data_IF_150849054930
#
_entry.id   IF_150849054930
#
_cell.length_a   1.000
_cell.length_b   1.000
_cell.length_c   1.000
_cell.angle_alpha   90.00
_cell.angle_beta   90.00
_cell.angle_gamma   90.00
#
_symmetry.space_group_name_H-M   'P 1'
#
loop_
_entity.id
_entity.type
_entity.pdbx_description
1 polymer ?
#
# COMPACT_ATOMS: atom_id res chain seq x y z
N UNK A 1 26.73 3.63 -17.17
CA UNK A 1 25.61 3.43 -16.98
C UNK A 1 24.41 3.58 -16.32
N UNK A 2 23.58 4.45 -17.48
CA UNK A 2 22.49 5.36 -16.45
C UNK A 2 21.56 4.45 -15.76
N UNK A 3 20.96 4.87 -14.67
CA UNK A 3 19.95 4.32 -13.43
C UNK A 3 18.65 4.60 -14.53
N UNK A 4 17.87 3.63 -13.83
CA UNK A 4 16.09 3.46 -14.58
C UNK A 4 15.54 4.29 -13.30
N UNK A 5 14.99 5.12 -13.48
CA UNK A 5 14.23 5.89 -12.38
C UNK A 5 12.43 5.31 -12.74
N UNK A 6 12.26 5.23 -11.76
CA UNK A 6 11.00 4.79 -11.26
C UNK A 6 10.01 6.16 -10.84
N UNK A 7 9.15 6.42 -11.48
CA UNK A 7 8.16 7.59 -10.30
C UNK A 7 6.89 6.84 -10.32
N UNK A 8 6.22 6.90 -9.36
CA UNK A 8 4.82 6.35 -9.25
C UNK A 8 3.93 7.27 -8.92
N UNK A 9 2.60 7.27 -9.97
CA UNK A 9 1.90 9.12 -9.29
C UNK A 9 0.29 7.64 -9.41
N UNK A 10 -0.41 8.81 -8.71
CA UNK A 10 -1.55 8.83 -7.89
C UNK A 10 -2.55 9.54 -8.26
N UNK A 11 -3.88 9.70 -8.45
CA UNK A 11 -4.39 10.75 -8.18
C UNK A 11 -5.51 10.66 -7.14
N UNK A 12 -6.11 11.62 -6.65
CA UNK A 12 -7.26 11.90 -5.41
C UNK A 12 -8.08 12.73 -6.13
N UNK A 13 -9.59 12.76 -5.67
CA UNK A 13 -10.18 14.39 -5.70
C UNK A 13 -9.86 15.28 -5.08
N UNK A 14 -9.62 16.30 -5.11
CA UNK A 14 -8.97 17.74 -4.70
C UNK A 14 -9.43 17.35 -3.31
N UNK A 15 -8.63 17.92 -2.37
CA UNK A 15 -8.85 17.68 -1.10
C UNK A 15 -9.25 16.84 -0.33
N UNK A 16 -9.08 15.64 -0.89
CA UNK A 16 -9.83 14.34 0.03
C UNK A 16 -9.10 14.31 0.94
N UNK A 17 -9.32 13.62 2.19
CA UNK A 17 -8.79 13.45 3.94
C UNK A 17 -8.72 11.89 3.35
N UNK A 18 -7.80 11.22 3.88
CA UNK A 18 -7.94 9.70 3.86
C UNK A 18 -8.75 9.30 5.39
N UNK A 19 -9.51 8.52 4.85
CA UNK A 19 -10.93 8.21 6.17
C UNK A 19 -9.41 6.89 7.08
N UNK A 20 -8.87 7.68 8.20
CA UNK A 20 -7.81 6.38 8.86
C UNK A 20 -8.67 5.78 9.34
N UNK A 21 -9.96 6.10 10.04
CA UNK A 21 -10.76 4.99 11.02
C UNK A 21 -11.85 3.77 10.36
N UNK A 22 -12.02 4.42 8.78
CA UNK A 22 -12.62 3.32 8.54
C UNK A 22 -11.40 2.06 8.24
N UNK A 23 -9.90 3.04 6.79
CA UNK A 23 -9.33 2.18 6.68
C UNK A 23 -8.51 0.83 8.11
N UNK A 24 -8.12 1.48 9.30
CA UNK A 24 -7.85 0.87 10.28
C UNK A 24 -9.32 -0.32 10.77
N UNK A 25 -10.18 0.00 10.34
CA UNK A 25 -11.22 -0.78 11.00
C UNK A 25 -11.66 -2.10 9.66
N UNK A 26 -11.05 -1.56 8.50
CA UNK A 26 -11.42 -3.06 7.75
C UNK A 26 -9.90 -3.79 7.75
N UNK A 27 -8.32 -3.13 8.02
CA UNK A 27 -7.33 -3.69 8.37
C UNK A 27 -7.70 -4.78 9.48
N UNK A 28 -7.93 -4.37 10.91
CA UNK A 28 -8.84 -5.13 11.89
C UNK A 28 -9.55 -6.50 11.41
N UNK A 29 -10.60 -5.88 10.84
CA UNK A 29 -11.35 -6.97 11.02
C UNK A 29 -10.68 -8.65 9.48
N UNK A 30 -10.36 -8.01 8.41
CA UNK A 30 -9.01 -8.75 7.57
C UNK A 30 -8.62 -9.45 8.47
N UNK A 31 -7.58 -9.20 9.44
CA UNK A 31 -6.45 -9.64 10.16
C UNK A 31 -7.11 -10.76 10.65
N UNK A 32 -7.99 -10.56 11.73
CA UNK A 32 -9.48 -11.16 12.59
C UNK A 32 -9.13 -12.25 12.40
N UNK A 33 -10.14 -12.57 10.70
CA UNK A 33 -10.28 -13.20 9.77
C UNK A 33 -9.32 -13.84 8.55
N UNK A 34 -8.36 -13.57 9.18
CA UNK A 34 -7.08 -14.01 7.78
C UNK A 34 -7.15 -15.79 8.11
N UNK A 35 -7.34 -16.55 6.83
CA UNK A 35 -7.10 -17.61 6.72
C UNK A 35 -5.73 -17.91 6.58
N UNK A 36 -5.44 -19.21 7.03
CA UNK A 36 -4.06 -20.01 6.52
C UNK A 36 -3.26 -19.11 5.19
N UNK A 37 -4.18 -19.51 4.05
CA UNK A 37 -3.62 -19.41 2.82
C UNK A 37 -3.48 -17.41 3.19
N UNK A 38 -4.35 -16.70 3.60
CA UNK A 38 -4.23 -15.11 3.32
C UNK A 38 -2.65 -15.34 4.36
N UNK A 39 -2.19 -15.58 5.34
CA UNK A 39 -1.27 -15.41 6.26
C UNK A 39 0.19 -15.85 5.37
N UNK A 40 -0.13 -17.42 4.74
CA UNK A 40 0.97 -17.60 3.87
C UNK A 40 1.17 -16.90 2.66
N UNK A 41 0.40 -16.08 2.18
CA UNK A 41 0.58 -15.05 1.19
C UNK A 41 1.51 -13.82 1.89
N UNK A 42 0.67 -13.54 2.93
CA UNK A 42 1.93 -12.26 3.56
C UNK A 42 3.14 -12.67 4.24
N UNK A 43 3.54 -13.60 4.26
CA UNK A 43 4.87 -14.62 4.50
C UNK A 43 5.57 -14.37 3.25
N UNK A 44 4.78 -15.34 2.22
CA UNK A 44 5.48 -15.41 1.06
C UNK A 44 5.80 -14.07 0.52
N UNK A 45 5.30 -13.25 0.21
CA UNK A 45 5.33 -11.63 -0.02
C UNK A 45 5.99 -10.79 0.96
N UNK A 46 6.64 -11.65 2.00
CA UNK A 46 7.81 -10.62 2.80
C UNK A 46 7.03 -9.45 3.73
N UNK A 47 5.69 -9.68 3.65
CA UNK A 47 4.80 -8.67 4.78
C UNK A 47 5.22 -8.53 6.02
N UNK A 48 4.78 -10.07 6.21
CA UNK A 48 5.43 -10.42 7.81
C UNK A 48 6.33 -11.57 8.07
N UNK A 49 7.28 -11.96 8.94
CA UNK A 49 8.38 -12.58 9.17
C UNK A 49 7.70 -13.62 10.22
N UNK A 50 7.88 -15.22 9.27
CA UNK A 50 7.84 -16.44 9.91
C UNK A 50 9.04 -16.47 11.31
N UNK A 51 8.03 -16.69 12.35
CA UNK A 51 9.21 -17.21 13.83
C UNK A 51 9.61 -19.03 13.13
N UNK A 52 9.24 -19.45 12.68
CA UNK A 52 9.72 -20.85 12.17
C UNK A 52 9.79 -21.26 13.46
N UNK A 53 9.98 -23.28 12.97
CA UNK A 53 10.31 -23.66 11.71
C UNK A 53 9.18 -24.33 10.95
N UNK A 54 9.76 -24.47 9.55
CA UNK A 54 8.54 -25.16 8.35
C UNK A 54 7.99 -26.54 8.82
N UNK A 55 7.06 -26.34 8.99
CA UNK A 55 6.11 -27.67 8.46
C UNK A 55 4.64 -27.45 8.99
N UNK A 56 3.73 -28.35 7.50
CA UNK A 56 2.68 -27.73 7.68
C UNK A 56 1.27 -28.10 9.17
N UNK A 57 2.00 -29.07 9.90
CA UNK A 57 1.49 -28.57 11.45
C UNK A 57 1.78 -27.22 12.10
N UNK A 58 2.62 -26.55 12.16
CA UNK A 58 2.62 -25.21 12.68
C UNK A 58 1.71 -24.61 12.31
N UNK A 59 0.47 -24.41 10.95
CA UNK A 59 0.07 -24.05 10.31
C UNK A 59 -1.65 -24.05 10.78
N UNK A 60 -1.32 -25.32 11.43
CA UNK A 60 -2.80 -25.68 12.40
C UNK A 60 -3.13 -25.42 13.67
N UNK A 61 -1.87 -24.78 13.99
CA UNK A 61 -1.66 -24.35 15.49
C UNK A 61 -2.23 -23.36 15.88
N UNK A 62 -3.64 -23.04 16.36
CA UNK A 62 -4.67 -22.41 16.54
C UNK A 62 -3.72 -20.89 17.12
N UNK A 63 -3.01 -21.31 18.29
CA UNK A 63 -2.07 -20.02 19.09
C UNK A 63 -1.17 -19.40 18.04
N UNK A 64 -0.77 -20.32 17.43
CA UNK A 64 0.20 -19.94 15.90
C UNK A 64 -0.45 -18.08 15.22
N UNK A 65 -1.82 -19.57 14.16
CA UNK A 65 -2.35 -18.67 14.03
C UNK A 65 -2.70 -17.37 13.88
N UNK A 66 -3.44 -17.37 15.75
CA UNK A 66 -3.60 -15.70 16.53
C UNK A 66 -2.38 -14.72 16.60
N UNK A 67 -1.02 -15.42 16.39
CA UNK A 67 0.25 -14.80 17.08
C UNK A 67 0.49 -14.45 15.04
N UNK A 68 0.67 -14.82 14.24
CA UNK A 68 0.22 -14.48 12.88
C UNK A 68 -1.11 -13.46 12.55
N UNK A 69 -1.94 -13.39 13.46
CA UNK A 69 -3.14 -12.36 12.35
C UNK A 69 -2.71 -11.14 13.47
N UNK A 70 -2.02 -11.37 14.67
CA UNK A 70 -2.04 -10.12 15.19
C UNK A 70 -0.90 -9.34 14.89
N UNK A 71 0.12 -10.19 14.22
CA UNK A 71 1.70 -9.50 13.49
C UNK A 71 1.12 -9.15 12.21
N UNK A 72 0.26 -9.84 11.06
CA UNK A 72 -0.30 -8.96 10.04
C UNK A 72 -0.71 -7.77 10.54
N UNK A 73 -1.98 -7.75 11.22
CA UNK A 73 -2.85 -6.72 11.26
C UNK A 73 -1.50 -5.37 12.29
N UNK A 74 -0.62 -5.43 12.88
CA UNK A 74 0.48 -4.59 13.55
C UNK A 74 1.32 -4.09 12.23
N UNK A 75 1.68 -4.88 10.95
CA UNK A 75 2.03 -4.83 10.00
C UNK A 75 1.27 -4.09 9.34
N UNK A 76 0.28 -4.38 8.71
CA UNK A 76 -0.38 -3.67 7.56
C UNK A 76 -1.42 -2.49 8.35
N UNK A 77 -1.06 -1.99 9.50
CA UNK A 77 -1.06 -0.70 10.49
C UNK A 77 -0.03 0.91 9.79
N UNK A 78 1.16 -0.28 10.19
CA UNK A 78 2.02 0.42 10.12
C UNK A 78 2.42 0.94 8.45
N UNK A 79 2.25 0.17 7.57
CA UNK A 79 1.85 0.17 6.50
C UNK A 79 1.00 1.62 6.14
N UNK A 80 -0.06 1.30 6.25
CA UNK A 80 -1.24 2.52 5.78
C UNK A 80 -0.79 3.69 6.47
N UNK A 81 -0.82 3.54 7.67
CA UNK A 81 0.06 5.03 8.54
C UNK A 81 1.41 5.76 7.63
N UNK A 82 2.42 4.63 7.26
CA UNK A 82 3.60 4.98 6.49
C UNK A 82 3.32 5.68 5.08
N UNK A 83 2.04 4.93 4.36
CA UNK A 83 1.54 5.37 3.23
C UNK A 83 0.83 6.95 3.47
N UNK A 84 0.01 6.82 4.53
CA UNK A 84 -0.68 8.14 5.00
C UNK A 84 0.19 9.63 5.08
N UNK A 85 1.46 8.98 6.30
CA UNK A 85 1.95 10.07 6.43
C UNK A 85 2.78 10.60 5.17
N UNK A 86 3.36 9.40 3.86
CA UNK A 86 4.07 10.14 3.23
C UNK A 86 3.39 10.93 2.13
N UNK A 87 2.22 10.75 1.96
CA UNK A 87 1.35 11.80 1.02
C UNK A 87 1.91 13.58 1.69
N UNK A 88 2.16 13.30 3.06
CA UNK A 88 2.97 15.24 3.04
C UNK A 88 4.36 14.89 3.11
N UNK A 89 5.18 13.88 2.55
CA UNK A 89 6.53 13.71 3.19
C UNK A 89 6.76 14.61 2.20
N UNK A 90 8.40 15.34 2.30
CA UNK A 90 9.51 15.87 1.09
C UNK A 90 9.69 15.43 -0.12
N UNK A 91 9.17 13.96 -0.03
CA UNK A 91 9.94 13.32 -1.14
C UNK A 91 8.40 12.83 -2.23
N UNK A 92 7.51 13.61 -1.40
CA UNK A 92 5.97 13.50 -2.52
C UNK A 92 5.56 14.89 -3.15
N UNK A 93 5.35 15.08 -4.34
CA UNK A 93 5.06 16.00 -5.17
C UNK A 93 3.53 15.95 -5.37
N UNK A 94 2.93 17.12 -4.77
CA UNK A 94 1.64 16.92 -5.04
C UNK A 94 1.36 18.40 -6.13
N UNK A 95 0.45 18.06 -7.07
CA UNK A 95 -0.11 19.04 -8.17
C UNK A 95 -1.26 19.12 -8.27
N UNK A 96 -2.11 20.16 -8.32
CA UNK A 96 -3.43 20.82 -8.29
C UNK A 96 -3.97 20.54 -9.57
N UNK A 97 -5.00 19.83 -9.79
CA UNK A 97 -5.69 19.97 -11.67
C UNK A 97 -7.29 20.37 -11.39
N UNK A 98 -7.15 21.98 -10.90
CA UNK A 98 -8.49 22.12 -10.73
C UNK A 98 -9.36 23.43 -11.76
N UNK A 99 -10.12 23.42 -12.28
CA UNK A 99 -10.93 24.79 -12.29
C UNK A 99 -11.39 25.70 -11.37
N UNK A 100 -11.43 27.26 -11.47
CA UNK A 100 -11.69 28.01 -10.72
C UNK A 100 -12.81 27.78 -9.03
N UNK A 101 -13.76 26.89 -10.20
CA UNK A 101 -15.21 26.99 -9.53
C UNK A 101 -15.77 25.35 -9.33
N UNK A 102 -14.56 24.68 -9.44
CA UNK A 102 -14.66 23.15 -8.67
C UNK A 102 -13.90 22.17 -8.05
N UNK A 103 -14.38 21.64 -7.17
CA UNK A 103 -13.20 20.23 -6.53
C UNK A 103 -12.64 19.54 -7.67
N UNK A 104 -11.12 20.18 -7.96
CA UNK A 104 -10.61 19.70 -8.97
C UNK A 104 -9.98 17.85 -8.82
N UNK A 105 -8.68 17.63 -8.86
CA UNK A 105 -7.87 16.34 -9.31
C UNK A 105 -6.44 16.51 -8.32
N UNK A 106 -6.12 16.37 -6.95
CA UNK A 106 -4.25 16.05 -6.56
C UNK A 106 -3.88 14.89 -7.23
N UNK A 107 -2.46 15.24 -7.61
CA UNK A 107 -2.42 14.51 -8.47
C UNK A 107 -0.97 14.21 -7.31
N UNK A 108 -0.49 13.03 -7.42
CA UNK A 108 0.38 13.08 -5.99
C UNK A 108 1.87 12.05 -6.75
N UNK A 109 2.85 13.00 -6.70
CA UNK A 109 3.81 11.94 -7.61
C UNK A 109 5.37 11.70 -6.13
N UNK A 110 5.54 10.33 -6.31
CA UNK A 110 6.88 10.12 -5.82
C UNK A 110 7.80 10.26 -6.76
N UNK A 111 9.40 10.67 -6.32
CA UNK A 111 10.80 10.93 -7.63
C UNK A 111 11.63 9.97 -6.80
N UNK A 112 12.90 9.51 -7.28
CA UNK A 112 13.81 8.71 -6.93
C UNK A 112 14.61 7.87 -7.97
N UNK A 113 15.58 7.58 -8.07
CA UNK A 113 16.69 6.69 -8.73
C UNK A 113 16.50 5.83 -8.50
N UNK A 114 17.15 4.91 -9.33
CA UNK A 114 17.83 3.37 -9.31
C UNK A 114 16.33 1.90 -8.97
N UNK A 115 17.27 1.07 -9.37
CA UNK A 115 16.42 -0.53 -9.86
C UNK A 115 16.82 -1.53 -8.60
N UNK A 116 16.19 -1.63 -7.73
CA UNK A 116 16.63 -3.19 -7.06
C UNK A 116 16.71 -2.33 -5.40
N UNK A 117 16.20 -0.91 -4.97
CA UNK A 117 15.76 -0.82 -3.64
C UNK A 117 14.55 0.16 -3.49
N UNK A 118 14.06 0.63 -2.78
CA UNK A 118 12.62 1.41 -3.11
C UNK A 118 14.39 2.79 -3.13
N UNK A 119 13.92 3.94 -4.01
CA UNK A 119 13.66 5.06 -4.48
C UNK A 119 13.81 6.16 -3.56
N UNK A 120 12.66 5.75 -2.75
CA UNK A 120 12.34 7.09 -1.58
C UNK A 120 11.18 5.92 -0.69
N UNK A 121 11.51 6.60 0.62
CA UNK A 121 10.61 6.36 1.87
C UNK A 121 9.38 6.18 1.51
N UNK A 122 8.83 7.30 0.82
CA UNK A 122 7.22 6.94 -0.23
C UNK A 122 7.17 6.32 -1.11
N UNK A 123 8.39 5.94 -1.82
CA UNK A 123 8.27 4.79 -2.94
C UNK A 123 7.53 3.11 -2.69
N UNK A 124 8.58 3.02 -1.30
CA UNK A 124 8.32 1.97 -0.53
C UNK A 124 6.56 2.12 0.67
N UNK A 125 6.10 3.22 0.87
CA UNK A 125 5.22 2.91 1.89
C UNK A 125 3.89 3.39 0.88
N UNK A 126 4.28 3.41 -0.64
CA UNK A 126 3.24 2.88 -1.70
C UNK A 126 2.76 2.18 -2.53
N UNK A 127 3.32 0.84 -0.88
CA UNK A 127 3.41 -0.36 -1.98
C UNK A 127 1.74 -0.78 -1.62
N UNK A 128 1.33 -0.47 -0.72
CA UNK A 128 -0.49 -1.06 0.03
C UNK A 128 -1.55 -0.15 -1.82
N UNK A 129 -0.80 0.59 -2.36
CA UNK A 129 -1.61 1.11 -3.61
C UNK A 129 -1.20 0.19 -4.95
N UNK A 130 -0.01 -0.46 -4.64
CA UNK A 130 0.74 -0.64 -6.29
C UNK A 130 1.24 -1.65 -6.55
N UNK A 131 1.25 -2.26 -5.24
CA UNK A 131 2.02 -3.99 -4.86
C UNK A 131 0.59 -4.52 -4.55
N UNK A 132 -0.19 -4.51 -5.36
CA UNK A 132 -1.67 -4.71 -4.83
C UNK A 132 -1.63 -6.77 -4.86
N UNK A 133 -0.89 -7.16 -5.85
CA UNK A 133 -0.80 -8.87 -6.21
C UNK A 133 0.00 -9.41 -5.15
N UNK A 134 0.58 -8.34 -4.32
CA UNK A 134 1.55 -9.40 -2.66
C UNK A 134 0.90 -9.45 -1.82
N UNK A 135 -1.22 -8.72 -2.03
CA UNK A 135 -1.79 -8.83 -0.35
C UNK A 135 -2.74 -10.12 -1.32
N UNK A 136 -3.22 -11.12 0.22
CA UNK A 136 -4.41 -11.61 -0.40
C UNK A 136 -5.50 -10.97 -1.50
N UNK A 137 -6.15 -11.88 -1.81
CA UNK A 137 -7.54 -11.47 -2.89
C UNK A 137 -7.98 -10.14 -2.09
N UNK A 138 -8.87 -9.35 -3.08
CA UNK A 138 -9.06 -7.94 -2.19
C UNK A 138 -8.61 -7.16 -1.13
N UNK A 139 -7.86 -7.46 -0.35
CA UNK A 139 -7.41 -6.84 0.87
C UNK A 139 -7.14 -5.31 0.42
N UNK A 140 -5.93 -4.85 -0.71
CA UNK A 140 -5.48 -3.81 -1.06
C UNK A 140 -6.74 -2.76 -1.17
N UNK A 141 -7.75 -3.65 -2.04
CA UNK A 141 -8.92 -3.01 -2.88
C UNK A 141 -10.25 -2.66 -1.70
N UNK A 142 -10.03 -3.37 -0.53
CA UNK A 142 -11.01 -3.23 0.59
C UNK A 142 -10.28 -2.10 1.45
N UNK A 143 -9.13 -1.95 1.44
CA UNK A 143 -8.65 -1.07 2.24
C UNK A 143 -8.12 0.02 1.60
N UNK A 144 -8.08 0.30 0.42
CA UNK A 144 -7.81 1.67 -0.14
C UNK A 144 -10.08 1.90 -0.62
N UNK A 145 -10.85 1.47 -0.31
CA UNK A 145 -12.04 1.48 -0.57
C UNK A 145 -12.40 2.28 0.52
N UNK A 146 -12.28 1.66 1.90
CA UNK A 146 -12.29 2.36 3.37
C UNK A 146 -11.61 3.58 3.48
N UNK A 147 -10.49 3.26 3.02
CA UNK A 147 -9.29 4.75 3.28
C UNK A 147 -9.47 6.02 2.14
N UNK A 148 -10.91 5.92 1.31
CA UNK A 148 -11.33 7.01 0.04
C UNK A 148 -10.35 6.67 -0.85
N UNK A 149 -9.67 6.16 -1.06
CA UNK A 149 -8.49 5.85 -2.13
C UNK A 149 -9.34 5.36 -3.36
N UNK A 150 -9.97 4.62 -3.91
CA UNK A 150 -10.81 3.99 -4.88
C UNK A 150 -11.60 5.29 -5.51
N UNK A 151 -11.17 5.29 -6.82
CA UNK A 151 -12.53 6.22 -7.56
C UNK A 151 -14.04 5.36 -7.72
N UNK A 152 -14.70 6.42 -7.47
CA UNK A 152 -16.06 6.46 -7.53
C UNK A 152 -16.70 5.05 -8.90
N UNK A 153 -15.88 4.54 -9.73
CA UNK A 153 -16.39 3.74 -10.48
C UNK A 153 -15.63 2.38 -9.96
N UNK A 154 -15.06 2.00 -8.95
CA UNK A 154 -14.35 0.40 -8.34
C UNK A 154 -13.12 0.19 -8.73
N UNK A 155 -12.28 0.76 -9.78
CA UNK A 155 -11.00 0.86 -9.40
C UNK A 155 -10.25 1.97 -8.38
N UNK A 156 -9.29 1.21 -8.14
CA UNK A 156 -8.27 2.23 -7.36
C UNK A 156 -7.82 3.21 -7.77
N UNK A 157 -7.44 4.51 -7.32
CA UNK A 157 -6.83 5.43 -7.49
C UNK A 157 -5.95 5.78 -9.06
N UNK A 158 -6.53 5.49 -9.64
CA UNK A 158 -5.99 5.69 -11.46
C UNK A 158 -4.24 6.02 -10.71
N UNK A 159 -3.25 5.04 -11.14
CA UNK A 159 -2.26 4.49 -10.30
C UNK A 159 -1.26 4.34 -11.41
N UNK A 160 -0.61 5.02 -12.05
CA UNK A 160 0.91 4.68 -12.96
C UNK A 160 2.15 4.82 -12.57
N UNK A 161 2.76 3.72 -12.98
CA UNK A 161 4.48 3.51 -12.66
C UNK A 161 5.13 4.05 -13.91
N UNK A 162 6.15 5.16 -14.13
CA UNK A 162 6.42 6.06 -15.17
C UNK A 162 8.05 5.45 -15.34
N UNK A 163 8.50 4.69 -15.82
CA UNK A 163 10.22 4.61 -16.24
C UNK A 163 10.94 5.73 -17.17
N UNK A 164 11.93 6.20 -16.84
CA UNK A 164 12.59 7.02 -17.57
C UNK A 164 14.30 6.62 -17.41
N UNK A 165 15.10 6.46 -18.40
CA UNK A 165 16.58 6.14 -18.61
C UNK A 165 16.88 7.54 -18.75
N UNK A 166 18.08 7.56 -17.30
CA UNK A 166 18.63 8.92 -17.33
C UNK A 166 20.07 8.66 -18.61
N UNK A 167 20.07 9.35 -19.51
CA UNK A 167 21.08 10.14 -20.50
C UNK A 167 22.32 10.40 -19.95
N UNK A 168 23.55 9.03 -20.01
CA UNK A 168 24.42 9.57 -19.70
C UNK A 168 25.48 10.85 -20.55
#
# INVERSE_FOLDING_TARGET
>A
MGANMIARVFYLPADTELDSAAATAVIEELCANASVDDLRILIENGWIEPALPHGEDAWTEAARVEELRAAAQHHMLILFERFRRSLTGRDVQRHRFAPPDQPGLDAYTTGGLSWGEGPTDAFDAWDLVFDVDRFPESWADRIGAAAGLLHPWGGGPPAVAAEFRAWA
#
